data_IF_208610605540
#
_entry.id   IF_208610605540
#
_cell.length_a   1.000
_cell.length_b   1.000
_cell.length_c   1.000
_cell.angle_alpha   90.00
_cell.angle_beta   90.00
_cell.angle_gamma   90.00
#
_symmetry.space_group_name_H-M   'P 1'
#
loop_
_entity.id
_entity.type
_entity.pdbx_description
1 polymer ?
#
# COMPACT_ATOMS: atom_id res chain seq x y z
N UNK A 1 -18.02 -3.41 -18.55
CA UNK A 1 -17.05 -3.23 -17.59
C UNK A 1 -15.60 -2.02 -17.96
N UNK A 2 -15.66 -1.56 -17.86
CA UNK A 2 -14.47 -0.38 -18.48
C UNK A 2 -13.43 -0.37 -17.09
N UNK A 3 -13.25 -1.71 -16.92
CA UNK A 3 -12.49 -1.26 -15.72
C UNK A 3 -10.83 -1.52 -16.14
N UNK A 4 -10.64 -0.43 -15.38
CA UNK A 4 -8.90 0.08 -15.86
C UNK A 4 -7.98 -0.01 -14.00
N UNK A 5 -7.12 -0.53 -14.41
CA UNK A 5 -5.82 -0.19 -13.06
C UNK A 5 -5.23 1.35 -13.08
N UNK A 6 -4.91 1.61 -12.05
CA UNK A 6 -4.19 2.73 -11.54
C UNK A 6 -3.39 2.69 -10.30
N UNK A 7 -1.72 2.80 -10.45
CA UNK A 7 -1.08 3.17 -8.92
C UNK A 7 -0.97 4.62 -9.06
N UNK A 8 -1.26 4.89 -8.17
CA UNK A 8 -1.63 6.08 -7.75
C UNK A 8 -0.52 6.49 -6.09
N UNK A 9 0.13 7.69 -5.92
CA UNK A 9 1.12 7.71 -5.12
C UNK A 9 0.38 8.63 -3.97
N UNK A 10 -0.80 9.36 -3.67
CA UNK A 10 -1.47 9.73 -2.63
C UNK A 10 -3.01 9.25 -2.68
N UNK A 11 -3.93 9.34 -1.34
CA UNK A 11 -4.90 9.00 -1.12
C UNK A 11 -5.99 10.64 -1.61
N UNK A 12 -5.39 11.68 -1.73
CA UNK A 12 -5.90 12.93 -1.63
C UNK A 12 -6.99 13.24 -3.14
N UNK A 13 -6.99 12.44 -4.05
CA UNK A 13 -7.84 12.47 -4.89
C UNK A 13 -8.65 11.83 -4.88
N UNK A 14 -8.89 10.28 -4.07
CA UNK A 14 -9.50 9.54 -3.68
C UNK A 14 -10.97 9.50 -2.65
N UNK A 15 -12.20 9.44 -3.47
CA UNK A 15 -13.60 9.59 -2.42
C UNK A 15 -12.89 8.56 -1.69
N UNK A 16 -12.74 9.34 -0.13
CA UNK A 16 -12.60 8.52 1.20
C UNK A 16 -13.75 7.47 1.78
N UNK A 17 -14.99 7.89 1.44
CA UNK A 17 -16.28 7.12 1.94
C UNK A 17 -16.30 5.75 0.65
N UNK A 18 -15.98 5.46 -0.65
CA UNK A 18 -15.77 5.08 -1.17
C UNK A 18 -14.39 3.83 -0.72
N UNK A 19 -13.19 4.56 -0.38
CA UNK A 19 -12.06 3.85 -0.08
C UNK A 19 -12.68 3.25 1.75
N UNK A 20 -13.30 3.94 2.36
CA UNK A 20 -13.42 3.20 3.42
C UNK A 20 -14.90 1.91 3.08
N UNK A 21 -15.53 2.09 2.35
CA UNK A 21 -16.13 1.01 1.77
C UNK A 21 -15.04 -0.38 1.70
N UNK A 22 -14.89 -0.27 0.35
CA UNK A 22 -13.25 -1.21 0.07
C UNK A 22 -12.89 -1.63 1.84
N UNK A 23 -12.57 -0.66 2.83
CA UNK A 23 -11.65 -1.24 4.09
C UNK A 23 -12.59 -2.08 5.05
N UNK A 24 -13.53 -1.97 4.94
CA UNK A 24 -14.65 -3.23 5.65
C UNK A 24 -14.78 -2.43 6.93
N UNK A 25 -14.46 -1.17 7.36
CA UNK A 25 -15.02 -0.73 8.73
C UNK A 25 -13.10 -0.90 9.55
N UNK A 26 -12.34 -1.50 8.86
CA UNK A 26 -10.29 -1.98 9.34
C UNK A 26 -10.11 -0.74 9.65
N UNK A 27 -9.55 -0.18 10.37
CA UNK A 27 -8.84 1.38 11.03
C UNK A 27 -7.54 1.61 10.32
N UNK A 28 -7.13 0.51 10.34
CA UNK A 28 -5.65 0.20 9.56
C UNK A 28 -5.29 0.34 8.31
N UNK A 29 -6.58 0.30 7.57
CA UNK A 29 -6.88 0.38 5.67
C UNK A 29 -7.67 1.51 5.91
N UNK A 30 -8.04 2.38 6.83
CA UNK A 30 -8.86 3.50 6.22
C UNK A 30 -8.35 4.49 5.84
N UNK A 31 -9.02 5.79 4.89
CA UNK A 31 -8.34 6.20 4.33
C UNK A 31 -7.74 7.48 5.15
N UNK A 32 -8.24 7.86 6.28
CA UNK A 32 -7.81 8.74 7.02
C UNK A 32 -6.57 7.88 7.84
N UNK A 33 -6.56 7.01 8.25
CA UNK A 33 -5.46 6.35 9.27
C UNK A 33 -4.06 6.84 7.66
N UNK A 34 -4.37 6.18 6.22
CA UNK A 34 -3.69 5.94 5.55
C UNK A 34 -3.30 7.19 5.09
N UNK A 35 -4.05 8.42 5.09
CA UNK A 35 -3.74 9.66 4.63
C UNK A 35 -2.60 10.42 5.38
N UNK A 36 -3.11 10.56 6.54
CA UNK A 36 -2.56 10.56 7.71
C UNK A 36 -0.96 10.26 8.25
N UNK A 37 -0.56 9.60 7.63
CA UNK A 37 0.80 9.00 7.81
C UNK A 37 1.77 9.29 6.78
N UNK A 38 0.72 10.01 5.72
CA UNK A 38 1.71 10.57 4.54
C UNK A 38 1.64 11.83 4.58
N UNK A 39 0.60 12.75 4.78
CA UNK A 39 0.59 13.91 4.76
C UNK A 39 1.96 14.29 6.15
N UNK A 40 1.27 13.48 6.96
CA UNK A 40 2.65 13.97 8.12
C UNK A 40 4.05 13.47 8.06
N UNK A 41 4.39 13.02 6.48
CA UNK A 41 5.85 12.12 6.33
C UNK A 41 5.92 11.15 7.00
N UNK A 42 5.41 10.84 8.16
CA UNK A 42 5.58 9.32 9.05
C UNK A 42 5.82 8.51 7.98
N UNK A 43 5.03 8.19 7.03
CA UNK A 43 5.34 7.22 6.31
C UNK A 43 5.45 8.03 4.91
N UNK A 44 6.82 8.01 4.70
CA UNK A 44 7.27 9.20 3.36
C UNK A 44 8.57 8.36 2.75
N UNK A 45 8.21 8.93 1.39
CA UNK A 45 9.83 8.00 1.01
C UNK A 45 11.36 8.29 1.56
N UNK A 46 11.45 9.60 2.08
CA UNK A 46 12.50 9.60 2.82
C UNK A 46 12.80 8.84 4.41
N UNK A 47 11.59 8.43 4.76
CA UNK A 47 11.72 7.18 5.82
C UNK A 47 11.31 5.78 4.61
N UNK A 48 11.94 5.70 3.57
CA UNK A 48 11.88 4.64 3.10
C UNK A 48 10.58 3.97 2.60
N UNK A 49 8.92 4.67 2.67
CA UNK A 49 7.84 4.12 2.30
C UNK A 49 7.13 5.39 1.06
N UNK A 50 7.77 4.38 0.08
CA UNK A 50 7.11 5.52 -1.15
C UNK A 50 5.66 4.80 -1.23
N UNK A 51 4.78 5.73 -1.22
CA UNK A 51 2.74 5.31 -1.39
C UNK A 51 3.21 4.86 -3.10
N UNK A 52 2.50 3.43 -3.66
CA UNK A 52 2.06 2.98 -4.89
C UNK A 52 1.06 2.35 -5.03
N UNK A 53 -0.04 3.13 -4.28
CA UNK A 53 -1.38 2.54 -4.72
C UNK A 53 -1.83 1.73 -5.28
N UNK A 54 -1.96 0.37 -5.16
CA UNK A 54 -2.73 0.04 -6.80
C UNK A 54 -3.98 -0.04 -6.71
N UNK A 55 -4.96 0.59 -7.89
CA UNK A 55 -6.43 0.56 -7.84
C UNK A 55 -6.94 0.16 -8.95
N UNK A 56 -8.26 0.11 -8.59
CA UNK A 56 -9.08 -1.12 -9.78
C UNK A 56 -10.47 0.53 -9.75
N UNK A 57 -10.55 0.49 -10.87
CA UNK A 57 -11.63 1.17 -11.50
C UNK A 57 -12.95 0.92 -12.52
N UNK A 58 -13.94 0.84 -12.00
CA UNK A 58 -15.04 1.36 -13.29
C UNK A 58 -15.69 2.16 -13.56
N UNK A 59 -14.91 3.17 -14.62
CA UNK A 59 -15.09 4.67 -14.78
C UNK A 59 -14.47 5.20 -13.99
N UNK A 60 -15.46 5.86 -12.83
CA UNK A 60 -15.22 6.91 -11.88
C UNK A 60 -15.21 5.96 -10.51
N UNK A 61 -15.74 4.70 -10.36
CA UNK A 61 -16.17 3.96 -9.23
C UNK A 61 -14.85 3.42 -8.87
N UNK A 62 -14.58 3.25 -7.66
CA UNK A 62 -12.55 2.54 -7.03
C UNK A 62 -13.86 1.41 -6.86
N UNK A 63 -13.34 0.00 -7.71
CA UNK A 63 -13.70 -1.20 -7.22
C UNK A 63 -13.10 -2.41 -6.43
N UNK A 64 -11.34 -1.38 -6.03
CA UNK A 64 -10.87 -2.43 -5.62
C UNK A 64 -9.20 -1.55 -5.37
N UNK A 65 -8.84 -1.98 -4.13
CA UNK A 65 -7.10 -1.26 -3.97
C UNK A 65 -6.27 -1.83 -3.18
N UNK A 66 -4.82 -1.91 -3.55
CA UNK A 66 -4.06 -2.68 -2.58
C UNK A 66 -3.12 -1.27 -2.01
N UNK A 67 -2.80 -1.58 -0.69
CA UNK A 67 -1.92 -0.74 -0.13
C UNK A 67 -0.25 -0.92 -0.06
N UNK A 68 0.34 -0.62 -0.82
CA UNK A 68 1.56 -1.04 -2.25
C UNK A 68 2.79 0.06 -1.66
N UNK A 69 4.02 -0.14 -1.62
CA UNK A 69 4.71 0.70 -1.01
C UNK A 69 5.83 0.13 -2.17
N UNK A 70 6.71 1.51 -2.61
CA UNK A 70 7.91 1.09 -3.05
C UNK A 70 9.11 1.45 -1.96
N UNK A 71 9.42 -0.07 -1.18
CA UNK A 71 10.48 0.23 -0.21
C UNK A 71 11.79 0.48 -0.20
N UNK A 72 12.66 1.49 0.24
CA UNK A 72 14.28 1.60 0.00
C UNK A 72 14.66 0.98 0.92
N UNK A 73 14.04 0.08 1.91
CA UNK A 73 15.26 -0.50 3.43
C UNK A 73 13.82 -1.22 3.65
N UNK A 74 14.31 -2.35 4.90
CA UNK A 74 13.11 -3.15 5.67
C UNK A 74 12.83 -2.28 6.68
N UNK A 75 13.54 -1.71 7.33
CA UNK A 75 12.63 -0.81 8.41
C UNK A 75 11.40 -0.17 8.41
N UNK A 76 10.59 -0.49 9.84
CA UNK A 76 9.32 -0.52 9.54
C UNK A 76 8.41 -1.45 9.33
N UNK A 77 8.79 -2.44 8.18
CA UNK A 77 7.97 -3.45 7.72
C UNK A 77 7.98 -4.65 9.01
N UNK A 78 7.20 -5.41 9.14
CA UNK A 78 6.73 -6.56 9.92
C UNK A 78 7.05 -7.96 9.03
N UNK A 79 7.37 -7.48 7.94
CA UNK A 79 8.10 -9.36 7.01
C UNK A 79 10.05 -8.79 7.42
N UNK A 80 10.01 -9.90 8.29
CA UNK A 80 11.54 -9.46 8.50
C UNK A 80 12.69 -10.21 7.79
N UNK A 81 12.47 -9.86 6.33
CA UNK A 81 13.63 -9.71 5.04
C UNK A 81 14.80 -9.75 5.07
N UNK A 82 15.68 -8.96 6.60
CA UNK A 82 16.45 -8.83 6.28
C UNK A 82 17.75 -9.83 5.59
N UNK A 83 17.82 -11.13 6.18
CA UNK A 83 18.73 -12.44 5.41
C UNK A 83 18.41 -12.55 3.97
N UNK A 84 17.06 -11.74 3.24
CA UNK A 84 16.95 -12.04 1.72
C UNK A 84 18.46 -10.83 0.91
N UNK A 85 18.16 -9.84 1.81
CA UNK A 85 18.66 -8.65 1.56
C UNK A 85 20.12 -8.51 1.36
N UNK A 86 20.66 -8.81 2.83
CA UNK A 86 22.18 -9.36 3.12
C UNK A 86 22.18 -10.50 1.72
N UNK A 87 21.53 -11.41 1.13
CA UNK A 87 21.99 -12.39 0.40
C UNK A 87 21.98 -11.64 -1.11
N UNK A 88 21.56 -11.18 -0.97
CA UNK A 88 21.64 -10.44 -2.81
C UNK A 88 22.02 -9.21 -2.84
N UNK A 89 22.78 -9.02 -1.48
CA UNK A 89 24.22 -7.61 -1.26
C UNK A 89 25.20 -8.79 -1.54
N UNK A 90 25.04 -9.94 -0.90
CA UNK A 90 26.81 -10.71 -0.86
C UNK A 90 26.62 -11.55 -2.16
N UNK A 91 25.77 -11.25 -3.60
CA UNK A 91 25.77 -11.24 -4.83
C UNK A 91 25.87 -10.37 -5.77
N UNK A 92 26.15 -8.90 -4.99
CA UNK A 92 25.81 -7.96 -6.14
C UNK A 92 24.27 -7.29 -6.83
N UNK A 93 23.31 -8.29 -6.33
CA UNK A 93 22.09 -7.81 -7.21
C UNK A 93 21.07 -6.69 -6.65
N UNK A 94 20.67 -6.17 -7.05
CA UNK A 94 19.69 -5.24 -6.09
C UNK A 94 19.03 -5.59 -5.49
N UNK A 95 18.43 -5.56 -4.38
CA UNK A 95 17.30 -5.63 -3.53
C UNK A 95 16.29 -4.99 -3.53
N UNK A 96 16.77 -3.77 -3.42
CA UNK A 96 15.95 -2.26 -2.84
C UNK A 96 15.83 -2.02 -4.70
N UNK A 97 14.93 -0.29 -4.72
CA UNK A 97 13.62 -0.89 -4.05
C UNK A 97 13.34 -2.07 -4.24
N UNK A 98 11.76 -2.51 -3.46
CA UNK A 98 11.36 -3.57 -3.49
C UNK A 98 9.77 -3.18 -3.47
N UNK A 99 8.71 -3.77 -3.87
CA UNK A 99 7.15 -3.48 -3.89
C UNK A 99 6.35 -4.43 -2.73
N UNK A 100 5.92 -3.55 -1.37
CA UNK A 100 5.44 -4.34 -0.37
C UNK A 100 4.25 -4.39 -0.27
N UNK A 101 2.96 -5.22 -0.54
CA UNK A 101 1.85 -4.76 0.09
C UNK A 101 1.72 -4.91 1.77
N UNK A 102 1.81 -3.71 2.13
CA UNK A 102 1.36 -3.64 3.82
C UNK A 102 0.95 -2.46 4.01
N UNK A 103 0.76 -2.34 5.73
CA UNK A 103 0.47 -0.88 6.16
C UNK A 103 1.72 -0.32 7.07
N UNK A 104 2.42 1.17 7.12
CA UNK A 104 3.14 1.30 7.24
C UNK A 104 3.41 1.28 8.81
N UNK A 105 4.22 0.75 9.32
CA UNK A 105 4.99 0.81 10.60
C UNK A 105 3.76 0.49 11.93
N UNK A 106 3.08 -1.22 11.38
CA UNK A 106 1.74 -1.81 12.43
C UNK A 106 1.92 -3.13 11.95
N UNK A 107 2.00 -4.15 13.05
CA UNK A 107 1.66 -5.00 12.94
C UNK A 107 0.70 -5.68 12.52
N UNK A 108 -0.62 -5.12 12.99
CA UNK A 108 -2.13 -4.88 12.61
C UNK A 108 -2.52 -5.97 11.60
N UNK A 109 -2.95 -7.09 12.28
CA UNK A 109 -3.63 -8.05 10.87
C UNK A 109 -4.90 -7.60 10.41
N UNK A 110 -4.97 -7.29 9.22
CA UNK A 110 -5.98 -6.98 7.93
C UNK A 110 -5.81 -7.26 6.90
N UNK A 111 -6.68 -6.29 5.71
CA UNK A 111 -6.74 -6.85 4.55
C UNK A 111 -5.65 -6.01 4.16
N UNK A 112 -4.97 -6.67 2.79
CA UNK A 112 -3.95 -6.03 2.14
C UNK A 112 -4.64 -5.93 0.49
N UNK A 113 -5.68 -6.13 0.52
CA UNK A 113 -6.31 -6.42 -0.86
C UNK A 113 -8.11 -6.28 -0.53
N UNK A 114 -7.77 -5.13 -0.86
CA UNK A 114 -9.39 -4.39 -0.90
C UNK A 114 -10.50 -4.88 -2.04
N UNK A 115 -11.93 -4.96 -1.96
CA UNK A 115 -12.49 -4.97 -3.16
C UNK A 115 -14.06 -4.87 -2.86
N UNK A 116 -14.66 -4.60 -3.40
CA UNK A 116 -16.10 -4.59 -3.47
C UNK A 116 -16.72 -5.70 -3.68
N UNK A 117 -16.31 -6.59 -4.48
CA UNK A 117 -16.75 -7.92 -4.65
C UNK A 117 -15.81 -9.04 -4.72
N UNK A 118 -16.54 -10.14 -4.96
CA UNK A 118 -15.29 -11.36 -4.97
C UNK A 118 -14.66 -11.38 -6.44
N UNK A 119 -15.67 -11.15 -7.64
CA UNK A 119 -14.86 -10.54 -8.88
C UNK A 119 -13.83 -9.70 -9.25
N UNK A 120 -14.19 -8.61 -8.33
CA UNK A 120 -12.94 -7.68 -8.21
C UNK A 120 -11.73 -7.83 -7.40
N UNK A 121 -11.83 -8.68 -6.82
CA UNK A 121 -10.56 -9.59 -5.89
C UNK A 121 -9.58 -10.43 -6.31
#
# INVERSE_FOLDING_TARGET
MDASFRIIDSLSGVDAARWDELAGGNPTVSHAFLDVLHATGCASPRTGWQPQYLTLWDGPRLEGAVPLYAKSHSFGEYVFDWAWAEAYERHGIPYYPKLLAAVPFTPATGPRLLAATQEAR
#
